data_IF_364562799020
#
_entry.id   IF_364562799020
#
_cell.length_a   1.000
_cell.length_b   1.000
_cell.length_c   1.000
_cell.angle_alpha   90.00
_cell.angle_beta   90.00
_cell.angle_gamma   90.00
#
_symmetry.space_group_name_H-M   'P 1'
#
loop_
_entity.id
_entity.type
_entity.pdbx_description
1 polymer ?
2 water ?
#
# COMPACT_ATOMS: atom_id res chain seq x y z
N UNK A 11 11.20 -12.91 6.64
CA UNK A 11 11.83 -11.58 6.35
C UNK A 11 10.75 -10.49 6.24
N UNK A 12 10.77 -9.55 7.18
CA UNK A 12 9.95 -8.32 7.14
C UNK A 12 8.86 -8.28 8.21
N UNK A 13 7.79 -7.55 7.93
CA UNK A 13 6.72 -7.36 8.90
C UNK A 13 5.38 -7.44 8.23
N UNK A 14 4.34 -7.64 9.02
CA UNK A 14 3.01 -7.74 8.44
C UNK A 14 2.25 -6.46 8.50
N UNK A 15 2.78 -5.41 9.14
CA UNK A 15 2.16 -4.07 9.14
C UNK A 15 3.17 -2.93 8.95
N UNK A 16 2.95 -2.08 7.92
CA UNK A 16 3.84 -0.99 7.55
C UNK A 16 2.98 0.26 7.49
N UNK A 17 3.53 1.40 7.88
CA UNK A 17 2.80 2.65 7.73
C UNK A 17 3.65 3.70 7.02
N UNK A 18 3.00 4.52 6.23
CA UNK A 18 3.68 5.61 5.50
C UNK A 18 2.93 6.91 5.82
N UNK A 19 3.53 7.82 6.60
CA UNK A 19 2.74 8.93 7.17
C UNK A 19 2.51 10.08 6.18
N UNK A 20 3.21 10.05 5.05
CA UNK A 20 3.02 11.10 4.05
C UNK A 20 3.04 10.55 2.64
N UNK A 21 1.97 10.82 1.89
CA UNK A 21 1.81 10.45 0.49
C UNK A 21 1.20 11.61 -0.30
N UNK A 22 1.44 11.68 -1.60
CA UNK A 22 0.91 12.81 -2.37
C UNK A 22 0.94 12.49 -3.84
N UNK A 23 -0.17 12.74 -4.53
CA UNK A 23 -0.24 12.54 -5.98
C UNK A 23 -0.42 13.94 -6.62
N UNK A 24 0.56 14.38 -7.43
CA UNK A 24 0.52 15.74 -7.99
C UNK A 24 -0.59 15.84 -9.00
N UNK A 25 -1.23 17.03 -9.10
CA UNK A 25 -2.39 17.20 -10.00
C UNK A 25 -2.00 17.33 -11.49
N UNK A 38 4.42 8.48 -6.74
CA UNK A 38 3.92 7.92 -5.47
C UNK A 38 3.80 6.36 -5.51
N UNK A 39 4.82 5.66 -4.99
CA UNK A 39 5.01 4.19 -5.19
C UNK A 39 5.50 3.49 -3.93
N UNK A 40 4.93 2.32 -3.67
CA UNK A 40 5.47 1.44 -2.63
C UNK A 40 6.06 0.21 -3.34
N UNK A 41 7.32 -0.08 -3.03
CA UNK A 41 7.98 -1.24 -3.57
C UNK A 41 7.79 -2.25 -2.48
N UNK A 42 7.24 -3.40 -2.84
CA UNK A 42 6.96 -4.47 -1.82
C UNK A 42 7.82 -5.67 -2.21
N UNK A 43 8.44 -6.34 -1.24
CA UNK A 43 9.15 -7.57 -1.51
C UNK A 43 8.51 -8.66 -0.61
N UNK A 44 8.10 -9.78 -1.22
CA UNK A 44 7.66 -10.98 -0.44
C UNK A 44 8.75 -12.02 -0.69
N UNK A 45 9.71 -12.11 0.24
CA UNK A 45 10.80 -13.05 0.10
C UNK A 45 10.39 -14.44 0.55
N UNK A 46 9.17 -14.56 1.08
CA UNK A 46 8.66 -15.84 1.57
C UNK A 46 8.02 -16.82 0.58
N UNK A 47 7.65 -18.01 1.05
CA UNK A 47 7.10 -19.04 0.14
C UNK A 47 5.55 -19.05 0.02
N UNK A 48 4.88 -18.16 0.73
CA UNK A 48 3.43 -18.04 0.60
C UNK A 48 3.12 -16.70 -0.05
N UNK A 49 2.04 -16.68 -0.83
CA UNK A 49 1.61 -15.42 -1.46
C UNK A 49 1.18 -14.46 -0.36
N UNK A 50 1.44 -13.17 -0.58
CA UNK A 50 1.04 -12.12 0.35
C UNK A 50 -0.25 -11.48 -0.13
N UNK A 51 -1.25 -11.59 0.72
CA UNK A 51 -2.54 -10.93 0.56
C UNK A 51 -2.51 -9.61 1.30
N UNK A 52 -2.31 -8.55 0.52
CA UNK A 52 -2.03 -7.25 1.06
C UNK A 52 -3.28 -6.36 1.02
N UNK A 53 -3.44 -5.50 2.03
CA UNK A 53 -4.58 -4.60 2.21
C UNK A 53 -4.04 -3.23 2.56
N UNK A 54 -4.30 -2.25 1.67
CA UNK A 54 -3.87 -0.91 1.91
C UNK A 54 -5.10 -0.05 2.35
N UNK A 55 -4.89 0.82 3.35
CA UNK A 55 -5.94 1.78 3.81
C UNK A 55 -5.34 3.16 3.71
N UNK A 56 -6.08 4.08 3.08
CA UNK A 56 -5.64 5.46 2.94
C UNK A 56 -6.29 6.39 3.97
N UNK A 57 -5.45 7.18 4.65
CA UNK A 57 -5.92 8.12 5.68
C UNK A 57 -5.79 9.55 5.21
N UNK A 58 -6.64 10.42 5.75
CA UNK A 58 -6.73 11.82 5.32
C UNK A 58 -6.78 12.71 6.57
N UNK A 59 -6.60 14.00 6.39
CA UNK A 59 -6.61 14.97 7.53
C UNK A 59 -8.04 15.34 7.96
N UNK A 60 -8.99 15.10 7.07
CA UNK A 60 -10.34 15.71 7.18
C UNK A 60 -11.52 14.80 6.79
N UNK A 61 -11.25 13.53 6.51
CA UNK A 61 -12.32 12.57 6.28
C UNK A 61 -11.93 11.17 6.75
N UNK A 62 -12.91 10.27 6.82
CA UNK A 62 -12.67 8.89 7.24
C UNK A 62 -11.74 8.18 6.24
N UNK A 63 -11.02 7.14 6.72
CA UNK A 63 -10.09 6.41 5.85
C UNK A 63 -10.87 5.65 4.73
N UNK A 64 -10.20 5.39 3.60
CA UNK A 64 -10.74 4.61 2.49
C UNK A 64 -9.93 3.31 2.28
N UNK A 65 -10.64 2.19 2.19
CA UNK A 65 -10.03 0.88 1.91
C UNK A 65 -10.90 -0.20 2.51
N UNK A 66 -10.43 -1.45 2.49
CA UNK A 66 -9.08 -1.80 2.04
C UNK A 66 -8.96 -1.86 0.51
N UNK A 67 -7.80 -1.42 -0.01
CA UNK A 67 -7.40 -1.70 -1.39
C UNK A 67 -6.65 -3.03 -1.29
N UNK A 68 -7.12 -4.04 -2.02
CA UNK A 68 -6.55 -5.38 -1.90
C UNK A 68 -5.71 -5.79 -3.13
N UNK A 69 -4.54 -6.38 -2.87
CA UNK A 69 -3.69 -6.94 -3.93
C UNK A 69 -2.86 -8.13 -3.45
N UNK A 70 -2.37 -8.91 -4.40
CA UNK A 70 -1.54 -10.08 -4.08
C UNK A 70 -0.11 -9.84 -4.54
N UNK A 71 0.84 -10.04 -3.62
CA UNK A 71 2.25 -10.10 -3.97
C UNK A 71 2.65 -11.59 -3.90
N UNK A 72 3.01 -12.19 -5.06
CA UNK A 72 3.34 -13.63 -5.17
C UNK A 72 4.57 -14.02 -4.31
N UNK A 73 4.60 -15.25 -3.80
CA UNK A 73 5.83 -15.83 -3.20
C UNK A 73 7.10 -15.50 -4.00
N UNK A 74 8.14 -15.00 -3.30
CA UNK A 74 9.49 -14.80 -3.83
C UNK A 74 9.50 -13.84 -4.99
N UNK A 75 8.68 -12.79 -4.89
CA UNK A 75 8.66 -11.75 -5.99
C UNK A 75 8.61 -10.38 -5.37
N UNK A 76 8.99 -9.35 -6.13
CA UNK A 76 8.70 -7.99 -5.73
C UNK A 76 7.42 -7.58 -6.47
N UNK A 77 6.80 -6.50 -6.00
CA UNK A 77 5.73 -5.85 -6.75
C UNK A 77 5.74 -4.38 -6.43
N UNK A 78 5.71 -3.54 -7.47
CA UNK A 78 5.57 -2.10 -7.25
C UNK A 78 4.09 -1.74 -7.35
N UNK A 79 3.61 -0.94 -6.42
CA UNK A 79 2.23 -0.51 -6.48
C UNK A 79 2.23 1.01 -6.58
N UNK A 80 1.70 1.56 -7.67
CA UNK A 80 1.50 3.01 -7.75
C UNK A 80 0.19 3.50 -7.10
N UNK A 81 0.28 4.41 -6.13
CA UNK A 81 -0.92 4.92 -5.49
C UNK A 81 -1.90 5.53 -6.49
N UNK A 82 -1.37 6.10 -7.57
CA UNK A 82 -2.18 6.65 -8.62
C UNK A 82 -3.00 5.61 -9.38
N UNK A 83 -2.58 4.35 -9.32
CA UNK A 83 -3.28 3.28 -10.03
C UNK A 83 -4.38 2.62 -9.21
N UNK A 84 -4.41 2.90 -7.92
CA UNK A 84 -5.43 2.31 -7.05
C UNK A 84 -6.82 2.91 -7.37
N UNK A 85 -7.83 2.05 -7.39
CA UNK A 85 -9.17 2.50 -7.77
C UNK A 85 -10.33 1.77 -7.13
N UNK A 86 -10.08 0.74 -6.33
CA UNK A 86 -11.16 -0.02 -5.78
C UNK A 86 -10.79 -0.16 -4.30
N UNK A 87 -11.52 0.52 -3.39
CA UNK A 87 -12.88 1.10 -3.51
C UNK A 87 -13.06 2.45 -4.23
N UNK A 88 -12.02 3.24 -4.36
CA UNK A 88 -12.14 4.54 -5.05
C UNK A 88 -10.78 5.06 -5.37
N UNK A 89 -10.66 5.86 -6.44
CA UNK A 89 -9.42 6.55 -6.67
C UNK A 89 -9.05 7.55 -5.56
N UNK A 90 -7.76 7.68 -5.31
CA UNK A 90 -7.22 8.68 -4.38
C UNK A 90 -7.21 10.06 -5.05
N UNK A 91 -7.86 11.08 -4.43
CA UNK A 91 -7.85 12.39 -5.14
C UNK A 91 -6.45 12.93 -5.28
N UNK A 92 -6.22 13.63 -6.37
CA UNK A 92 -4.93 14.21 -6.58
C UNK A 92 -4.78 15.50 -5.78
N UNK A 93 -3.55 15.99 -5.73
CA UNK A 93 -3.19 17.18 -5.00
C UNK A 93 -3.67 17.20 -3.54
N UNK A 94 -3.54 16.05 -2.84
CA UNK A 94 -4.12 15.83 -1.50
C UNK A 94 -3.12 15.00 -0.67
N UNK A 95 -2.72 15.50 0.49
CA UNK A 95 -1.74 14.77 1.29
C UNK A 95 -2.50 13.64 1.94
N UNK A 96 -1.93 12.45 1.93
CA UNK A 96 -2.56 11.31 2.61
C UNK A 96 -1.50 10.50 3.33
N UNK A 97 -1.91 9.52 4.12
CA UNK A 97 -0.98 8.56 4.71
C UNK A 97 -1.54 7.18 4.35
N UNK A 98 -0.75 6.12 4.55
CA UNK A 98 -1.23 4.79 4.21
C UNK A 98 -0.73 3.75 5.21
N UNK A 99 -1.61 2.79 5.47
CA UNK A 99 -1.25 1.63 6.28
C UNK A 99 -1.33 0.41 5.33
N UNK A 100 -0.30 -0.42 5.33
CA UNK A 100 -0.22 -1.59 4.46
C UNK A 100 -0.13 -2.82 5.38
N UNK A 101 -1.09 -3.72 5.25
CA UNK A 101 -1.18 -4.93 6.12
C UNK A 101 -1.11 -6.15 5.21
N UNK A 102 -0.52 -7.23 5.71
CA UNK A 102 -0.30 -8.42 4.89
C UNK A 102 -0.56 -9.59 5.85
N UNK A 103 -1.01 -10.71 5.33
CA UNK A 103 -1.11 -11.95 6.16
C UNK A 103 0.25 -12.59 6.46
N UNK A 104 1.28 -12.27 5.67
CA UNK A 104 2.65 -12.83 5.79
C UNK A 104 3.64 -11.65 5.80
N UNK A 105 4.84 -11.82 6.38
CA UNK A 105 5.82 -10.73 6.43
C UNK A 105 6.25 -10.30 5.04
N UNK A 106 6.27 -8.99 4.86
CA UNK A 106 6.79 -8.38 3.65
C UNK A 106 7.71 -7.23 4.00
N UNK A 107 8.40 -6.74 2.98
CA UNK A 107 9.28 -5.59 3.17
C UNK A 107 8.77 -4.52 2.22
N UNK A 108 8.58 -3.32 2.77
CA UNK A 108 8.01 -2.20 2.02
C UNK A 108 8.96 -1.05 2.06
N UNK A 109 9.15 -0.41 0.91
CA UNK A 109 9.94 0.81 0.81
C UNK A 109 9.07 1.80 0.02
N UNK A 110 8.96 3.01 0.51
CA UNK A 110 8.20 4.04 -0.16
C UNK A 110 9.16 4.80 -1.05
N UNK A 111 8.85 4.90 -2.34
CA UNK A 111 9.62 5.76 -3.24
C UNK A 111 8.76 6.88 -3.84
#
# INVERSE_FOLDING_TARGET
MHHHHHHSLSIGRTCWAIAEGYIPPYGNGPEPQFISHETVCILNAGDEDAHVEITIYYSDKEPVGPYRLTVPARRTKHVRFNDLNDPAPIPHDTDFASVIQSNVPIVVQHTRLDSRQAENALLSTIAYANT
#
